data_IF_440711878353
#
_entry.id   IF_440711878353
#
_cell.length_a   1.000
_cell.length_b   1.000
_cell.length_c   1.000
_cell.angle_alpha   90.00
_cell.angle_beta   90.00
_cell.angle_gamma   90.00
#
_symmetry.space_group_name_H-M   'P 1'
#
loop_
_entity.id
_entity.type
_entity.pdbx_description
1 polymer ?
#
# COMPACT_ATOMS: atom_id res chain seq x y z
N UNK A 1 -5.38 2.98 16.07
CA UNK A 1 -3.97 3.91 16.56
C UNK A 1 -3.06 2.58 16.31
N UNK A 2 -2.15 2.89 15.14
CA UNK A 2 -1.19 2.70 14.33
C UNK A 2 -0.30 3.15 13.37
N UNK A 3 -0.85 3.69 12.58
CA UNK A 3 -0.70 4.61 11.70
C UNK A 3 -0.04 5.70 12.43
N UNK A 4 -0.60 6.35 13.08
CA UNK A 4 -0.20 7.56 14.15
C UNK A 4 0.99 7.37 14.94
N UNK A 5 0.78 6.47 15.58
CA UNK A 5 2.02 5.84 16.77
C UNK A 5 3.18 5.23 15.48
N UNK A 6 3.74 4.98 14.04
CA UNK A 6 4.53 4.70 13.88
C UNK A 6 4.87 6.32 12.64
N UNK A 7 3.71 6.95 12.81
CA UNK A 7 4.07 7.94 11.18
C UNK A 7 4.09 7.36 10.19
N UNK A 8 3.68 6.58 10.04
CA UNK A 8 3.27 5.97 8.70
C UNK A 8 2.13 6.59 7.55
N UNK A 9 1.50 8.19 7.86
CA UNK A 9 1.20 8.74 7.19
C UNK A 9 1.75 8.84 5.72
N UNK A 10 0.80 8.96 4.90
CA UNK A 10 0.90 8.61 3.38
C UNK A 10 1.79 10.37 3.45
N UNK A 11 2.65 10.19 2.85
CA UNK A 11 3.33 11.75 2.50
C UNK A 11 2.74 11.73 0.79
N UNK A 12 3.48 13.29 0.51
CA UNK A 12 3.12 13.72 -0.60
C UNK A 12 4.36 12.72 -1.83
N UNK A 13 5.27 12.63 -1.24
CA UNK A 13 5.89 11.81 -2.29
C UNK A 13 4.99 10.27 -2.82
N UNK A 14 4.67 9.75 -1.22
CA UNK A 14 3.63 8.93 -1.74
C UNK A 14 2.42 8.81 -2.45
N UNK A 15 2.23 9.56 -2.33
CA UNK A 15 0.99 10.22 -3.25
C UNK A 15 1.78 10.24 -4.53
N UNK A 16 2.51 10.90 -5.05
CA UNK A 16 2.85 11.09 -6.10
C UNK A 16 3.87 9.68 -6.92
N UNK A 17 4.03 8.64 -6.40
CA UNK A 17 4.42 7.37 -6.47
C UNK A 17 3.49 6.67 -7.43
N UNK A 18 2.50 6.95 -6.13
CA UNK A 18 1.08 5.83 -6.69
C UNK A 18 0.35 6.71 -8.29
N UNK A 19 0.58 8.43 -8.15
CA UNK A 19 0.25 8.54 -9.29
C UNK A 19 1.19 8.09 -10.60
N UNK A 20 2.62 7.85 -10.36
CA UNK A 20 3.53 7.71 -10.83
C UNK A 20 3.09 6.21 -12.02
N UNK A 21 2.55 5.22 -10.70
CA UNK A 21 2.47 3.81 -10.97
C UNK A 21 1.15 3.79 -12.23
N UNK A 22 -0.14 4.69 -11.44
CA UNK A 22 -1.41 4.01 -12.19
C UNK A 22 -1.78 5.25 -13.54
N UNK A 23 -0.61 6.35 -13.90
CA UNK A 23 -0.17 6.63 -15.03
C UNK A 23 0.59 5.67 -16.24
N UNK A 24 1.64 4.67 -15.25
CA UNK A 24 2.23 3.66 -15.98
C UNK A 24 1.30 2.62 -16.59
N UNK A 25 0.28 2.23 -15.51
CA UNK A 25 -0.82 1.27 -16.00
C UNK A 25 -1.54 1.39 -16.46
N UNK A 26 -2.49 2.90 -16.50
CA UNK A 26 -3.61 2.94 -17.39
C UNK A 26 -3.38 3.77 -18.98
N UNK A 27 -1.74 3.96 -18.98
CA UNK A 27 -1.24 5.34 -20.13
C UNK A 27 -2.12 6.40 -20.09
N UNK A 28 -2.15 6.88 -19.19
CA UNK A 28 -3.05 8.09 -18.80
C UNK A 28 -1.40 9.13 -18.57
N UNK A 29 -1.68 10.46 -19.03
CA UNK A 29 -0.90 11.16 -19.00
C UNK A 29 -0.91 12.07 -17.09
N UNK A 30 0.11 11.92 -16.45
CA UNK A 30 0.60 11.84 -15.08
C UNK A 30 -0.46 13.29 -14.55
N UNK A 31 -0.83 14.40 -15.27
CA UNK A 31 -1.50 15.53 -14.73
C UNK A 31 -2.63 15.52 -14.97
N UNK A 32 -2.84 14.23 -15.80
CA UNK A 32 -4.84 14.03 -15.64
C UNK A 32 -4.53 13.02 -14.78
N UNK A 33 -4.38 12.64 -14.26
CA UNK A 33 -4.20 11.31 -13.16
C UNK A 33 -4.38 12.53 -11.81
N UNK A 34 -3.25 13.59 -11.85
CA UNK A 34 -3.08 14.47 -10.45
C UNK A 34 -4.23 15.52 -10.66
N UNK A 35 -5.35 16.11 -11.51
CA UNK A 35 -6.16 16.57 -11.58
C UNK A 35 -7.24 15.82 -11.23
N UNK A 36 -7.42 14.63 -11.40
CA UNK A 36 -8.45 13.52 -11.42
C UNK A 36 -8.73 13.53 -10.06
N UNK A 37 -7.18 12.92 -9.24
CA UNK A 37 -7.48 13.00 -7.81
C UNK A 37 -7.23 14.41 -6.89
N UNK A 38 -7.56 15.21 -7.77
CA UNK A 38 -7.05 17.04 -7.11
C UNK A 38 -8.87 17.04 -6.13
N UNK A 39 -9.64 16.46 -6.52
CA UNK A 39 -10.87 16.46 -5.51
C UNK A 39 -10.52 15.85 -3.98
N UNK A 40 -10.39 16.29 -2.95
CA UNK A 40 -10.47 16.44 -1.32
C UNK A 40 -10.85 14.62 -1.14
N UNK A 41 -11.92 14.44 -1.85
CA UNK A 41 -12.47 13.22 -1.51
C UNK A 41 -11.72 11.78 -1.80
N UNK A 42 -11.13 12.09 -3.07
CA UNK A 42 -10.50 10.68 -3.94
C UNK A 42 -8.93 11.03 -3.28
N UNK A 43 -8.39 12.30 -2.60
CA UNK A 43 -6.98 12.09 -2.45
C UNK A 43 -7.04 11.76 -0.98
N UNK A 44 -8.03 12.24 -0.34
CA UNK A 44 -8.00 11.51 1.32
C UNK A 44 -8.32 9.68 0.95
N UNK A 45 -8.85 9.24 -0.17
CA UNK A 45 -9.00 7.60 -0.07
C UNK A 45 -8.07 7.04 -0.28
N UNK A 46 -6.72 7.60 -1.42
CA UNK A 46 -5.82 7.07 -1.64
C UNK A 46 -5.11 7.41 -0.52
N UNK A 47 -4.81 8.45 0.34
CA UNK A 47 -3.89 8.34 1.67
C UNK A 47 -4.03 7.55 2.25
N UNK A 48 -5.68 6.99 2.35
CA UNK A 48 -5.88 5.94 3.65
C UNK A 48 -5.41 4.78 2.85
N UNK A 49 -5.51 4.57 1.64
CA UNK A 49 -5.07 2.98 0.77
C UNK A 49 -3.32 3.07 0.90
N UNK A 50 -2.75 4.23 0.65
CA UNK A 50 -1.66 4.14 1.05
C UNK A 50 -0.92 4.17 2.23
N UNK A 51 -1.64 4.03 2.81
CA UNK A 51 -1.24 4.33 4.92
C UNK A 51 -1.34 2.87 5.48
N UNK A 52 -2.42 2.06 4.81
CA UNK A 52 -2.58 0.79 4.75
C UNK A 52 -2.03 -0.17 4.22
N UNK A 53 -1.68 0.22 3.20
CA UNK A 53 -0.46 -0.60 2.27
C UNK A 53 1.03 -0.63 3.01
N UNK A 54 1.26 0.48 4.30
CA UNK A 54 2.44 0.68 4.68
C UNK A 54 2.40 0.17 5.57
N UNK A 55 0.92 0.33 6.98
CA UNK A 55 0.98 -0.74 8.26
C UNK A 55 1.16 -1.94 7.78
N UNK A 56 0.20 -2.67 6.94
CA UNK A 56 0.71 -4.29 6.38
C UNK A 56 2.23 -4.21 5.96
N UNK A 57 3.11 -3.83 5.28
CA UNK A 57 4.17 -4.28 5.17
C UNK A 57 5.27 -4.04 6.45
N UNK A 58 4.64 -2.99 6.90
CA UNK A 58 5.32 -2.75 8.48
C UNK A 58 5.04 -3.69 9.87
N UNK A 59 3.81 -4.27 9.21
CA UNK A 59 3.31 -5.24 10.09
C UNK A 59 4.08 -6.98 9.90
N UNK A 60 4.28 -7.18 8.98
CA UNK A 60 4.22 -8.40 7.78
C UNK A 60 6.53 -8.02 8.04
N UNK A 61 6.51 -7.10 7.97
CA UNK A 61 8.09 -6.67 8.31
C UNK A 61 8.89 -7.41 9.76
N UNK A 62 7.76 -7.28 10.80
CA UNK A 62 7.94 -7.19 11.81
C UNK A 62 7.56 -8.71 12.48
N UNK A 63 6.51 -9.23 11.78
CA UNK A 63 6.04 -10.58 11.84
C UNK A 63 7.26 -11.71 11.55
N UNK A 64 7.23 -12.63 12.28
CA UNK A 64 8.28 -13.81 12.50
C UNK A 64 7.31 -14.71 10.76
N UNK A 65 7.26 -14.13 9.87
CA UNK A 65 6.73 -14.97 8.58
C UNK A 65 7.88 -16.56 8.89
N UNK A 66 7.34 -17.50 8.97
CA UNK A 66 7.99 -18.97 8.93
C UNK A 66 6.92 -18.85 7.47
N UNK A 67 7.85 -19.13 6.33
CA UNK A 67 7.37 -19.69 5.38
C UNK A 67 7.79 -20.80 5.48
N UNK A 68 6.73 -21.61 5.39
CA UNK A 68 6.22 -23.13 5.13
C UNK A 68 6.09 -24.14 4.32
N UNK A 69 7.22 -24.47 3.42
CA UNK A 69 6.70 -25.44 2.35
C UNK A 69 5.85 -26.17 2.62
N UNK A 70 4.94 -26.18 1.02
CA UNK A 70 3.62 -26.85 1.35
C UNK A 70 3.73 -28.34 0.96
N UNK A 71 4.90 -28.77 1.01
CA UNK A 71 5.31 -30.12 0.90
C UNK A 71 5.06 -30.83 2.85
N UNK A 72 5.42 -29.98 3.94
CA UNK A 72 5.60 -29.90 5.28
C UNK A 72 4.18 -29.94 6.23
N UNK A 73 2.92 -29.20 5.29
CA UNK A 73 1.90 -29.11 5.46
C UNK A 73 1.04 -30.36 5.60
N UNK A 74 1.12 -31.01 4.71
CA UNK A 74 0.99 -32.90 4.52
C UNK A 74 1.06 -33.75 5.50
N UNK A 75 2.19 -33.77 6.16
CA UNK A 75 2.39 -34.48 7.19
C UNK A 75 2.01 -34.29 8.53
N UNK A 76 1.68 -33.26 9.02
CA UNK A 76 0.93 -32.34 9.84
C UNK A 76 -0.49 -33.03 10.27
N UNK A 77 -0.95 -33.46 9.04
CA UNK A 77 -2.70 -33.67 9.04
C UNK A 77 -2.94 -35.35 9.03
N UNK A 78 -2.05 -36.27 9.61
CA UNK A 78 -1.89 -37.89 9.51
C UNK A 78 -1.80 -38.27 11.10
#
# INVERSE_FOLDING_TARGET
KLAIDHNLAATDADMEAKYQEYATQTGMELARIKEWYASADKSSRLSYSITEEKVIHMVMAKAKIKEVDAKLLKEEQN
#
